data_IF_261798258348
#
_entry.id   IF_261798258348
#
_cell.length_a   1.000
_cell.length_b   1.000
_cell.length_c   1.000
_cell.angle_alpha   90.00
_cell.angle_beta   90.00
_cell.angle_gamma   90.00
#
_symmetry.space_group_name_H-M   'P 1'
#
loop_
_entity.id
_entity.type
_entity.pdbx_description
1 polymer ?
#
# COMPACT_ATOMS: atom_id res chain seq x y z
N UNK A 1 15.31 -8.75 11.95
CA UNK A 1 15.47 -9.04 10.78
C UNK A 1 16.68 -10.40 10.92
N UNK A 2 17.73 -10.73 11.07
CA UNK A 2 18.44 -11.00 11.31
C UNK A 2 18.51 -11.89 12.52
N UNK A 3 17.45 -12.43 12.82
CA UNK A 3 17.34 -13.25 14.08
C UNK A 3 16.01 -14.82 13.88
N UNK A 4 16.50 -15.54 13.39
CA UNK A 4 16.10 -16.53 13.00
C UNK A 4 14.36 -17.17 13.15
N UNK A 5 14.32 -17.28 15.19
CA UNK A 5 13.10 -17.41 15.57
C UNK A 5 12.23 -16.08 15.80
N UNK A 6 12.58 -14.86 15.29
CA UNK A 6 11.89 -13.69 14.85
C UNK A 6 12.15 -12.54 13.74
N UNK A 7 12.30 -13.32 12.81
CA UNK A 7 12.12 -12.93 11.76
C UNK A 7 11.16 -13.24 10.98
N UNK A 8 9.91 -12.41 11.09
CA UNK A 8 8.87 -13.09 11.00
C UNK A 8 7.48 -11.20 10.90
N UNK A 9 6.38 -11.76 10.41
CA UNK A 9 5.41 -10.48 10.34
C UNK A 9 4.07 -11.04 10.04
N UNK A 10 2.82 -11.06 10.83
CA UNK A 10 1.36 -11.34 10.62
C UNK A 10 0.70 -10.09 9.66
N UNK A 11 0.17 -10.31 8.70
CA UNK A 11 -0.34 -9.31 8.01
C UNK A 11 -1.48 -9.65 7.55
N UNK A 12 -2.70 -8.82 7.93
CA UNK A 12 -4.26 -9.25 7.76
C UNK A 12 -4.24 -8.85 6.13
N UNK A 13 -5.41 -9.75 5.63
CA UNK A 13 -5.45 -9.21 3.85
C UNK A 13 -6.85 -9.02 3.88
N UNK A 14 -6.91 -7.46 3.32
CA UNK A 14 -7.66 -6.48 2.96
C UNK A 14 -7.74 -5.75 1.79
N UNK A 15 -7.66 -6.43 0.83
CA UNK A 15 -7.58 -5.87 -0.41
C UNK A 15 -5.87 -5.13 -0.94
N UNK A 16 -5.89 -4.50 -1.93
CA UNK A 16 -4.32 -3.94 -2.20
C UNK A 16 -3.79 -2.53 -1.03
N UNK A 17 -4.63 -2.29 -0.10
CA UNK A 17 -3.86 -1.65 1.15
C UNK A 17 -3.16 -2.35 2.07
N UNK A 18 -3.38 -3.55 1.48
CA UNK A 18 -2.82 -4.73 2.85
C UNK A 18 -0.97 -4.20 2.10
N UNK A 19 -0.86 -4.19 0.93
CA UNK A 19 0.42 -4.24 0.58
C UNK A 19 1.11 -3.11 1.68
N UNK A 20 0.92 -1.57 2.59
CA UNK A 20 0.98 -0.79 2.77
C UNK A 20 1.54 -1.75 4.26
N UNK A 21 0.45 -2.37 4.57
CA UNK A 21 0.15 -3.23 6.15
C UNK A 21 1.89 -3.69 6.34
N UNK A 22 2.46 -4.39 4.58
CA UNK A 22 3.31 -5.37 4.61
C UNK A 22 4.61 -4.62 4.56
N UNK A 23 4.55 -3.25 4.03
CA UNK A 23 5.80 -2.76 3.79
C UNK A 23 5.82 -1.88 5.66
N UNK A 24 4.95 -1.84 6.12
CA UNK A 24 4.97 -1.34 7.73
C UNK A 24 5.42 -1.94 8.42
N UNK A 25 5.07 -2.92 8.64
CA UNK A 25 5.77 -4.41 9.46
C UNK A 25 7.22 -4.94 8.77
N UNK A 26 7.51 -4.49 8.02
CA UNK A 26 8.47 -5.48 7.08
C UNK A 26 9.38 -4.02 7.73
N UNK A 27 8.98 -2.49 8.19
CA UNK A 27 10.31 -1.79 8.14
C UNK A 27 9.80 -2.15 9.84
N UNK A 28 9.29 -2.56 10.87
CA UNK A 28 9.64 -2.76 12.08
C UNK A 28 10.30 -4.07 12.25
N UNK A 29 10.56 -5.15 11.24
CA UNK A 29 11.31 -5.84 11.40
C UNK A 29 13.10 -5.29 10.84
N UNK A 30 13.03 -4.23 10.00
CA UNK A 30 14.03 -3.65 9.86
C UNK A 30 14.83 -2.80 11.02
N UNK A 31 13.63 -2.30 12.02
CA UNK A 31 14.62 -2.18 13.06
C UNK A 31 13.52 -0.18 13.09
N UNK A 32 12.26 -0.08 12.61
CA UNK A 32 12.12 1.29 12.15
C UNK A 32 11.01 1.29 13.55
N UNK A 33 10.51 2.56 14.24
CA UNK A 33 9.58 3.07 14.68
C UNK A 33 8.50 3.78 14.27
N UNK A 34 7.59 3.89 15.24
CA UNK A 34 6.64 4.96 14.93
C UNK A 34 6.60 6.49 14.67
N UNK A 35 6.56 6.83 13.30
CA UNK A 35 6.55 8.29 13.69
C UNK A 35 5.96 8.62 14.07
N UNK A 36 6.98 10.15 15.16
CA UNK A 36 5.94 10.66 16.00
C UNK A 36 5.33 10.27 17.11
N UNK A 37 6.24 8.67 17.17
CA UNK A 37 6.11 8.18 19.00
C UNK A 37 7.58 8.07 19.44
N UNK A 38 8.12 9.70 20.21
CA UNK A 38 9.09 9.75 20.88
C UNK A 38 10.33 10.26 19.56
N UNK A 39 10.21 10.71 18.23
CA UNK A 39 10.72 10.89 17.64
C UNK A 39 10.32 12.20 16.64
N UNK A 40 11.17 13.17 16.09
CA UNK A 40 10.70 14.09 15.46
C UNK A 40 9.76 14.21 14.33
N UNK A 41 9.51 12.87 13.83
CA UNK A 41 8.29 12.64 12.16
C UNK A 41 7.14 13.07 12.78
N UNK A 42 6.50 13.50 13.76
CA UNK A 42 4.76 13.62 13.82
C UNK A 42 4.46 14.04 12.83
N UNK A 43 4.76 15.52 11.91
CA UNK A 43 4.37 16.16 10.95
C UNK A 43 4.30 15.55 9.61
N UNK A 44 5.32 13.98 9.42
CA UNK A 44 5.66 13.04 8.25
C UNK A 44 4.17 11.94 8.61
N UNK A 45 3.49 11.64 9.26
CA UNK A 45 2.94 10.88 9.86
C UNK A 45 1.61 11.08 9.24
N UNK A 46 1.27 13.23 9.10
CA UNK A 46 -0.23 12.96 8.33
C UNK A 46 -0.03 13.18 6.73
N UNK A 47 0.99 13.14 6.13
CA UNK A 47 1.53 13.18 4.83
C UNK A 47 1.22 11.72 4.64
N UNK A 48 0.87 10.51 5.12
CA UNK A 48 1.49 9.37 4.98
C UNK A 48 2.66 8.38 5.20
N UNK A 49 3.38 8.92 5.36
CA UNK A 49 4.55 8.18 6.31
C UNK A 49 4.48 6.72 6.25
N UNK A 50 4.94 5.72 6.05
CA UNK A 50 4.74 4.35 5.94
C UNK A 50 4.64 4.01 7.10
N UNK A 51 5.98 4.38 8.09
CA UNK A 51 5.77 4.18 9.96
C UNK A 51 4.91 4.94 10.77
N UNK A 52 3.42 6.08 10.18
CA UNK A 52 3.21 6.32 10.68
C UNK A 52 1.95 5.29 11.44
N UNK A 53 1.27 5.60 12.85
CA UNK A 53 0.88 4.60 13.80
C UNK A 53 -0.51 4.55 13.21
N UNK A 54 -0.91 5.25 12.66
CA UNK A 54 -2.49 4.87 12.22
C UNK A 54 -2.08 5.04 10.81
N UNK A 55 -2.82 4.35 9.83
CA UNK A 55 -2.83 3.88 8.85
C UNK A 55 -4.51 4.96 7.99
N UNK A 56 -3.94 5.76 7.84
CA UNK A 56 -5.61 6.92 7.13
C UNK A 56 -5.71 6.11 5.80
N UNK A 57 -6.82 5.67 5.72
CA UNK A 57 -7.39 5.17 3.95
C UNK A 57 -7.40 6.16 2.79
N UNK A 58 -7.23 7.53 3.23
CA UNK A 58 -6.87 8.57 2.43
C UNK A 58 -5.84 9.02 1.51
N UNK A 59 -4.49 8.32 2.25
CA UNK A 59 -3.24 8.46 2.14
C UNK A 59 -2.64 7.80 0.44
N UNK A 60 -2.70 8.65 -0.73
CA UNK A 60 -2.37 8.77 -1.80
C UNK A 60 -0.67 8.84 -2.32
N UNK A 61 0.29 8.71 -1.10
CA UNK A 61 1.17 9.86 -1.20
C UNK A 61 2.00 8.68 0.18
N UNK A 62 2.78 7.51 -0.34
CA UNK A 62 3.28 6.55 0.43
C UNK A 62 5.06 6.83 0.42
N UNK A 63 5.44 7.31 1.50
CA UNK A 63 6.54 7.44 1.88
C UNK A 63 7.95 7.06 2.84
N UNK A 64 9.13 6.76 2.95
CA UNK A 64 9.57 6.49 4.07
C UNK A 64 9.72 8.18 5.22
N UNK A 65 9.81 7.88 5.88
CA UNK A 65 9.97 9.48 7.06
C UNK A 65 11.65 9.49 6.71
N UNK A 66 11.80 10.94 7.36
CA UNK A 66 13.14 11.01 7.78
C UNK A 66 13.86 10.13 9.05
N UNK A 67 13.00 9.74 9.64
CA UNK A 67 13.26 9.08 10.74
C UNK A 67 13.09 7.74 10.49
N UNK A 68 12.54 6.71 9.64
CA UNK A 68 12.44 5.26 9.38
C UNK A 68 13.73 5.35 9.00
N UNK A 69 14.23 6.48 7.63
CA UNK A 69 15.91 6.39 7.06
C UNK A 69 16.65 6.40 7.90
N UNK A 70 17.04 7.36 9.36
CA UNK A 70 17.86 7.37 9.94
C UNK A 70 17.89 5.60 10.83
N UNK A 71 16.73 5.66 10.59
CA UNK A 71 16.74 4.05 11.82
C UNK A 71 16.91 2.88 10.67
N UNK A 72 17.17 3.24 9.74
CA UNK A 72 17.42 1.59 8.54
C UNK A 72 18.65 1.85 8.52
N UNK A 73 19.59 3.07 8.54
CA UNK A 73 21.01 3.72 8.11
C UNK A 73 22.07 2.84 9.01
N UNK A 74 21.23 3.32 10.91
CA UNK A 74 21.80 2.68 12.22
C UNK A 74 21.88 0.95 12.20
N UNK A 75 20.96 0.33 11.86
CA UNK A 75 20.69 -0.79 11.63
C UNK A 75 21.32 -1.36 10.97
N UNK A 76 21.20 -1.04 9.39
CA UNK A 76 21.64 -2.04 8.01
C UNK A 76 22.77 -2.16 7.79
N UNK A 77 24.06 -1.87 8.85
CA UNK A 77 25.22 -2.69 8.75
C UNK A 77 25.16 -3.69 9.90
N UNK A 78 24.36 -4.01 10.64
CA UNK A 78 24.13 -5.37 11.51
C UNK A 78 23.85 -6.01 11.06
N UNK A 79 22.74 -6.08 9.89
CA UNK A 79 22.19 -7.64 8.37
C UNK A 79 23.15 -8.01 8.03
N UNK A 80 24.06 -8.97 8.94
CA UNK A 80 25.21 -10.12 7.99
C UNK A 80 24.25 -10.92 7.05
N UNK A 81 22.84 -11.25 7.41
CA UNK A 81 22.18 -12.38 6.79
C UNK A 81 21.11 -11.61 5.31
N UNK A 82 22.07 -10.56 5.29
CA UNK A 82 21.36 -9.68 3.86
C UNK A 82 22.19 -9.65 3.22
N UNK A 83 23.48 -9.89 3.32
CA UNK A 83 24.86 -9.62 2.91
C UNK A 83 25.39 -10.70 1.37
N UNK A 84 24.68 -12.11 1.55
CA UNK A 84 24.28 -13.31 0.56
C UNK A 84 23.39 -12.78 -0.29
N UNK A 85 23.91 -13.25 -1.65
CA UNK A 85 23.06 -13.44 -2.84
C UNK A 85 22.20 -14.98 -2.53
N UNK A 86 21.04 -14.46 -3.15
CA UNK A 86 19.73 -15.69 -3.01
C UNK A 86 20.40 -17.08 -3.59
N UNK A 87 20.45 -17.74 -3.38
CA UNK A 87 20.44 -19.52 -4.19
C UNK A 87 20.03 -19.31 -5.72
N UNK A 88 19.05 -18.60 -5.70
CA UNK A 88 18.32 -18.94 -7.30
C UNK A 88 18.53 -16.67 -7.70
N UNK A 89 19.46 -16.86 -8.42
CA UNK A 89 19.57 -16.38 -9.34
C UNK A 89 18.99 -15.40 -10.06
N UNK A 90 18.12 -16.68 -10.83
CA UNK A 90 16.96 -15.93 -11.85
C UNK A 90 15.39 -15.28 -11.01
N UNK A 91 15.73 -14.17 -10.80
CA UNK A 91 14.73 -13.42 -11.02
C UNK A 91 13.67 -13.07 -11.68
N UNK A 92 12.48 -13.68 -11.11
CA UNK A 92 11.00 -13.25 -12.00
C UNK A 92 11.38 -11.95 -12.50
N UNK A 93 10.79 -11.79 -13.62
CA UNK A 93 10.50 -10.25 -14.63
C UNK A 93 9.73 -9.50 -13.62
N UNK A 94 10.29 -8.15 -12.68
CA UNK A 94 9.67 -7.43 -12.13
C UNK A 94 7.82 -7.25 -12.55
N UNK A 95 6.98 -6.97 -12.51
CA UNK A 95 5.99 -6.90 -12.78
C UNK A 95 5.46 -5.69 -13.10
N UNK A 96 4.58 -5.52 -13.90
CA UNK A 96 4.08 -4.53 -13.84
C UNK A 96 2.95 -3.66 -13.28
N UNK A 97 2.84 -2.47 -13.55
CA UNK A 97 1.86 -1.67 -12.25
C UNK A 97 1.01 -2.05 -12.08
N UNK A 98 0.36 -2.81 -10.94
CA UNK A 98 -0.94 -3.31 -10.21
C UNK A 98 -2.08 -3.27 -11.68
N UNK A 99 -2.41 -1.44 -11.85
CA UNK A 99 -3.54 -1.20 -12.59
C UNK A 99 -3.43 -1.54 -13.60
N UNK A 100 -2.41 -1.87 -14.84
CA UNK A 100 -2.53 -3.24 -16.02
C UNK A 100 -3.45 -4.14 -15.97
N UNK A 101 -3.16 -4.72 -14.80
CA UNK A 101 -4.13 -6.18 -14.26
C UNK A 101 -5.23 -5.82 -13.68
N UNK A 102 -5.23 -5.04 -13.34
CA UNK A 102 -6.45 -4.96 -12.35
C UNK A 102 -7.15 -3.72 -12.32
N UNK A 103 -8.51 -4.30 -13.45
CA UNK A 103 -9.45 -2.96 -13.55
C UNK A 103 -9.89 -2.44 -12.30
N UNK A 104 -11.01 -1.07 -12.39
CA UNK A 104 -11.73 -0.55 -11.35
C UNK A 104 -12.56 -1.61 -11.02
N UNK A 105 -13.44 -2.35 -12.12
CA UNK A 105 -14.00 -3.17 -11.31
C UNK A 105 -13.83 -4.88 -10.76
N UNK A 106 -12.49 -4.97 -11.25
CA UNK A 106 -11.77 -5.62 -10.39
C UNK A 106 -11.20 -5.39 -9.10
N UNK A 107 -11.14 -4.34 -8.93
CA UNK A 107 -10.84 -3.79 -7.53
C UNK A 107 -11.92 -3.83 -6.54
N UNK A 108 -12.57 -3.15 -7.29
CA UNK A 108 -13.86 -2.94 -6.34
C UNK A 108 -14.35 -4.71 -5.86
N UNK A 109 -14.43 -5.70 -6.85
CA UNK A 109 -14.48 -7.08 -6.49
C UNK A 109 -13.72 -7.56 -5.05
N UNK A 110 -12.32 -6.87 -5.22
CA UNK A 110 -11.39 -7.55 -4.46
C UNK A 110 -11.83 -6.68 -3.03
N UNK A 111 -12.32 -5.32 -2.90
CA UNK A 111 -12.38 -4.35 -1.83
C UNK A 111 -13.73 -4.81 -0.88
N UNK A 112 -14.63 -5.23 -1.75
CA UNK A 112 -16.30 -5.14 -1.31
C UNK A 112 -17.28 -7.01 -1.48
N UNK A 113 -16.16 -7.66 -2.13
CA UNK A 113 -16.24 -9.02 -2.55
C UNK A 113 -17.47 -8.88 -4.12
N UNK A 114 -17.93 -10.18 -4.14
CA UNK A 114 -18.17 -11.10 -5.66
C UNK A 114 -19.70 -9.84 -5.82
N UNK A 115 -19.38 -9.25 -7.24
CA UNK A 115 -20.55 -8.59 -7.58
C UNK A 115 -20.23 -7.21 -7.79
N UNK A 116 -19.41 -6.60 -6.77
CA UNK A 116 -19.03 -4.98 -6.30
C UNK A 116 -18.19 -4.50 -8.28
N UNK A 117 -18.76 -3.53 -8.03
CA UNK A 117 -18.01 -2.98 -9.91
C UNK A 117 -17.93 -1.44 -9.54
N UNK A 118 -17.01 -0.60 -10.35
CA UNK A 118 -16.95 0.92 -9.93
C UNK A 118 -18.11 1.40 -10.31
N UNK A 119 -18.66 2.50 -9.34
CA UNK A 119 -19.83 2.82 -9.02
C UNK A 119 -20.33 4.51 -10.18
N UNK A 120 -21.19 3.97 -10.62
CA UNK A 120 -21.42 4.84 -12.18
C UNK A 120 -22.15 6.28 -11.80
N UNK A 121 -22.71 6.01 -10.58
CA UNK A 121 -23.88 7.06 -10.07
C UNK A 121 -23.33 7.92 -9.27
N UNK A 122 -22.29 7.42 -9.12
CA UNK A 122 -20.62 9.39 -8.57
C UNK A 122 -20.19 9.00 -9.26
N UNK A 123 -19.84 10.48 -10.18
CA UNK A 123 -18.56 10.31 -10.94
C UNK A 123 -18.02 11.33 -9.82
N UNK A 124 -16.81 10.65 -10.10
CA UNK A 124 -15.74 12.32 -9.34
C UNK A 124 -15.06 12.82 -10.90
N UNK A 125 -14.80 14.21 -10.01
CA UNK A 125 -13.97 14.84 -10.89
C UNK A 125 -12.73 14.47 -10.85
N UNK A 126 -12.19 14.21 -9.98
CA UNK A 126 -10.99 13.25 -10.41
C UNK A 126 -11.20 11.87 -10.11
N UNK A 127 -10.62 10.85 -11.15
CA UNK A 127 -11.24 9.10 -10.87
C UNK A 127 -9.76 8.78 -10.23
N UNK A 128 -9.06 9.38 -9.84
CA UNK A 128 -7.89 8.62 -9.56
C UNK A 128 -7.43 9.28 -7.60
N UNK A 129 -8.62 9.91 -7.60
CA UNK A 129 -8.38 10.34 -5.96
C UNK A 129 -9.29 9.35 -5.22
N UNK A 130 -10.51 8.39 -5.45
CA UNK A 130 -10.57 8.05 -5.00
C UNK A 130 -11.80 6.68 -5.09
N UNK A 131 -11.80 5.47 -5.52
CA UNK A 131 -12.09 4.37 -6.02
C UNK A 131 -13.67 4.02 -4.94
N UNK A 132 -14.75 4.40 -6.34
CA UNK A 132 -16.38 3.75 -5.59
C UNK A 132 -16.63 3.22 -6.24
N UNK A 133 -17.33 1.60 -5.44
CA UNK A 133 -18.12 0.65 -5.96
C UNK A 133 -19.35 0.66 -4.99
N UNK A 134 -20.26 -0.04 -6.18
CA UNK A 134 -21.68 -0.56 -6.02
C UNK A 134 -21.80 -2.12 -6.37
N UNK A 135 -23.31 -1.99 -5.51
CA UNK A 135 -23.38 -3.57 -5.99
C UNK A 135 -24.69 -3.40 -7.28
N UNK A 136 -24.81 -4.04 -8.03
CA UNK A 136 -25.73 -4.46 -9.08
C UNK A 136 -27.16 -3.99 -8.49
N UNK A 137 -27.51 -4.97 -7.52
CA UNK A 137 -28.71 -4.68 -6.66
C UNK A 137 -29.28 -3.29 -6.12
N UNK A 138 -28.01 -2.23 -5.71
CA UNK A 138 -28.13 -1.42 -5.42
C UNK A 138 -27.24 -0.01 -5.84
N UNK A 139 -27.17 -0.19 -6.98
CA UNK A 139 -26.72 0.38 -8.04
C UNK A 139 -26.32 2.40 -7.62
N UNK A 140 -27.15 2.61 -6.73
CA UNK A 140 -27.05 4.01 -6.30
C UNK A 140 -26.45 4.02 -5.26
N UNK A 141 -26.19 3.34 -3.95
CA UNK A 141 -25.76 2.70 -2.85
C UNK A 141 -24.09 2.74 -3.61
N UNK A 142 -23.55 3.69 -3.45
CA UNK A 142 -21.83 4.08 -3.44
C UNK A 142 -21.03 3.29 -2.23
N UNK A 143 -20.28 3.00 -2.11
CA UNK A 143 -19.02 2.69 -0.85
C UNK A 143 -17.51 2.63 -1.59
N UNK A 144 -16.50 2.99 -0.63
CA UNK A 144 -15.30 3.50 -0.88
C UNK A 144 -14.62 3.20 0.03
N UNK A 145 -13.39 2.87 -0.01
CA UNK A 145 -11.94 2.49 1.24
C UNK A 145 -11.16 3.91 1.33
N UNK A 146 -11.70 4.96 0.56
CA UNK A 146 -11.17 6.08 0.58
C UNK A 146 -9.67 6.17 -0.30
N UNK A 147 -9.10 5.37 -0.40
CA UNK A 147 -8.37 5.22 -1.23
C UNK A 147 -8.32 5.50 -3.07
N UNK A 148 -7.04 6.04 -3.46
CA UNK A 148 -7.00 5.77 -5.12
C UNK A 148 -7.67 4.28 -5.65
N UNK A 149 -7.72 4.26 -6.72
CA UNK A 149 -7.51 3.31 -8.09
C UNK A 149 -5.75 2.73 -7.67
N UNK A 150 -5.05 1.41 -8.05
CA UNK A 150 -3.78 1.22 -7.50
C UNK A 150 -3.47 1.91 -8.90
N UNK A 151 -2.08 2.19 -8.72
CA UNK A 151 -1.25 2.34 -9.86
C UNK A 151 -1.22 2.12 -11.13
N UNK A 152 -1.22 2.67 -12.43
CA UNK A 152 -1.48 2.00 -13.69
C UNK A 152 -2.96 1.82 -13.83
N UNK A 153 -4.09 2.30 -13.12
CA UNK A 153 -5.49 1.63 -13.42
C UNK A 153 -5.64 2.46 -14.73
N UNK A 154 -5.90 2.24 -16.06
CA UNK A 154 -6.61 3.03 -16.76
C UNK A 154 -7.80 4.17 -16.40
N UNK A 155 -7.79 5.55 -16.42
CA UNK A 155 -9.31 6.16 -15.87
C UNK A 155 -9.77 7.32 -16.84
N UNK A 156 -9.04 7.48 -18.34
CA UNK A 156 -9.55 7.58 -19.25
C UNK A 156 -9.13 7.32 -20.50
N UNK A 157 -9.43 7.58 -21.98
CA UNK A 157 -8.64 6.98 -22.83
C UNK A 157 -7.25 7.25 -23.02
N UNK A 158 -6.30 6.57 -22.62
CA UNK A 158 -5.08 6.92 -23.04
C UNK A 158 -4.83 7.14 -21.60
N UNK A 159 -5.07 7.23 -20.47
CA UNK A 159 -4.80 7.73 -19.09
C UNK A 159 -4.64 7.20 -17.63
N UNK A 160 -3.91 6.87 -17.16
CA UNK A 160 -4.19 6.22 -16.15
C UNK A 160 -3.54 6.87 -14.87
N UNK A 161 -4.25 6.12 -13.53
CA UNK A 161 -3.92 6.60 -12.21
C UNK A 161 -2.12 6.72 -12.17
N UNK A 162 -1.59 7.44 -11.52
CA UNK A 162 -0.38 7.48 -10.06
C UNK A 162 -0.46 8.71 -9.22
#
# INVERSE_FOLDING_TARGET
MCHPLRSCTLNHEDGFSSAFVVAHETGHVLGMEHDGQGNRCADETSMGSIMAPLVQAAFHRYHWSRCSKQELNRYIHSYDCLLDDPFEHKWPKLPELPGINYSMDEQCRFDFGVGYKMCTAFRTYDPCKQLWCSHPDNQYFCKTKKGPPVDGTECAPGKWCF
#
